data_IF_070789195478
#
_entry.id   IF_070789195478
#
_cell.length_a   1.000
_cell.length_b   1.000
_cell.length_c   1.000
_cell.angle_alpha   90.00
_cell.angle_beta   90.00
_cell.angle_gamma   90.00
#
_symmetry.space_group_name_H-M   'P 1'
#
loop_
_entity.id
_entity.type
_entity.pdbx_description
1 polymer ?
#
# COMPACT_ATOMS: atom_id res chain seq x y z
N UNK A 1 -45.83 -2.29 0.93
CA UNK A 1 -44.33 -1.97 1.56
C UNK A 1 -43.86 -0.93 1.33
N UNK A 2 -43.21 -0.26 2.34
CA UNK A 2 -42.43 1.24 2.07
C UNK A 2 -40.92 0.59 1.13
N UNK A 3 -41.09 1.29 -0.12
CA UNK A 3 -39.77 1.63 -0.68
C UNK A 3 -38.74 2.09 0.72
N UNK A 4 -37.53 1.77 0.06
CA UNK A 4 -36.46 1.98 0.94
C UNK A 4 -35.65 3.51 0.24
N UNK A 5 -35.05 3.93 1.60
CA UNK A 5 -34.64 5.60 0.85
C UNK A 5 -33.84 5.29 -0.69
N UNK A 6 -33.12 3.90 -0.41
CA UNK A 6 -32.53 3.80 -1.80
C UNK A 6 -33.40 3.88 -3.35
N UNK A 7 -34.49 3.44 -3.00
CA UNK A 7 -35.40 2.96 -4.08
C UNK A 7 -36.39 4.31 -5.00
N UNK A 8 -36.57 5.12 -2.82
CA UNK A 8 -36.60 6.64 -3.83
C UNK A 8 -35.87 7.76 -4.62
N UNK A 9 -34.75 7.56 -3.78
CA UNK A 9 -33.68 8.33 -4.46
C UNK A 9 -33.57 8.05 -5.79
N UNK A 10 -33.50 6.65 -5.98
CA UNK A 10 -33.48 5.79 -7.83
C UNK A 10 -34.33 6.42 -8.71
N UNK A 11 -35.83 6.59 -8.06
CA UNK A 11 -36.80 7.10 -9.15
C UNK A 11 -36.60 8.87 -9.18
N UNK A 12 -36.00 9.54 -8.47
CA UNK A 12 -35.33 10.83 -8.58
C UNK A 12 -33.96 10.99 -9.39
N UNK A 13 -33.12 10.07 -9.28
CA UNK A 13 -31.77 10.25 -10.03
C UNK A 13 -31.80 10.52 -11.46
N UNK A 14 -32.08 11.62 -12.08
CA UNK A 14 -31.89 11.43 -13.45
C UNK A 14 -30.98 10.71 -13.95
N UNK A 15 -29.71 10.99 -13.01
CA UNK A 15 -28.44 10.38 -14.01
C UNK A 15 -28.66 8.59 -14.03
N UNK A 16 -28.09 8.04 -15.06
CA UNK A 16 -28.87 7.13 -16.11
C UNK A 16 -27.70 5.80 -15.06
N UNK A 17 -26.43 6.39 -14.74
CA UNK A 17 -24.94 5.67 -14.57
C UNK A 17 -25.13 5.45 -12.94
N UNK A 18 -25.11 6.78 -12.66
CA UNK A 18 -25.74 6.82 -10.48
C UNK A 18 -26.96 5.65 -10.51
N UNK A 19 -27.92 5.50 -11.56
CA UNK A 19 -28.85 4.05 -11.45
C UNK A 19 -28.11 3.14 -11.41
N UNK A 20 -27.59 2.28 -12.76
CA UNK A 20 -26.94 1.20 -12.68
C UNK A 20 -25.88 0.91 -11.88
N UNK A 21 -25.30 2.15 -11.19
CA UNK A 21 -24.25 1.18 -9.87
C UNK A 21 -24.74 1.30 -8.79
N UNK A 22 -26.17 1.78 -8.16
CA UNK A 22 -27.14 1.93 -7.38
C UNK A 22 -27.56 0.40 -7.47
N UNK A 23 -27.86 0.51 -8.70
CA UNK A 23 -28.37 -1.23 -9.18
C UNK A 23 -27.55 -2.18 -8.92
N UNK A 24 -26.19 -2.25 -8.75
CA UNK A 24 -25.02 -3.36 -8.67
C UNK A 24 -25.36 -3.21 -7.33
N UNK A 25 -25.31 -2.32 -6.33
CA UNK A 25 -25.69 -2.03 -4.94
C UNK A 25 -27.33 -2.85 -4.53
N UNK A 26 -28.21 -2.88 -5.02
CA UNK A 26 -29.27 -3.54 -4.88
C UNK A 26 -29.10 -4.87 -5.49
N UNK A 27 -28.65 -5.55 -6.15
CA UNK A 27 -28.05 -6.71 -6.48
C UNK A 27 -27.44 -7.38 -5.37
N UNK A 28 -26.69 -6.82 -4.88
CA UNK A 28 -25.84 -6.89 -3.01
C UNK A 28 -27.25 -7.28 -2.31
N UNK A 29 -29.06 -6.94 -2.42
CA UNK A 29 -29.66 -7.37 -2.08
C UNK A 29 -30.27 -7.13 -0.34
N UNK A 30 -30.33 -5.74 -0.04
CA UNK A 30 -29.84 -5.16 1.50
C UNK A 30 -30.77 -5.86 2.33
N UNK A 31 -31.39 -7.34 1.88
CA UNK A 31 -32.69 -7.96 2.79
C UNK A 31 -31.65 -8.95 3.75
N UNK A 32 -31.03 -9.57 2.54
CA UNK A 32 -29.94 -10.47 2.91
C UNK A 32 -28.34 -10.20 3.63
N UNK A 33 -27.86 -11.18 4.29
CA UNK A 33 -26.75 -10.74 4.70
C UNK A 33 -25.21 -10.21 3.86
N UNK A 34 -24.66 -9.36 4.17
CA UNK A 34 -23.56 -8.72 3.21
C UNK A 34 -22.26 -10.37 3.70
N UNK A 35 -22.00 -10.50 2.22
CA UNK A 35 -20.83 -12.01 1.97
C UNK A 35 -19.61 -11.35 3.59
N UNK A 36 -19.15 -12.75 3.50
CA UNK A 36 -17.58 -12.25 4.69
C UNK A 36 -16.94 -11.79 3.58
N UNK A 37 -16.85 -11.87 2.36
CA UNK A 37 -15.99 -10.74 0.91
C UNK A 37 -16.75 -10.14 0.48
N UNK A 38 -16.18 -8.50 0.67
CA UNK A 38 -16.80 -7.62 -0.50
C UNK A 38 -15.72 -6.83 -1.36
N UNK A 39 -16.13 -6.67 -1.77
CA UNK A 39 -15.25 -6.20 -3.36
C UNK A 39 -15.59 -4.86 -4.29
N UNK A 40 -15.08 -3.51 -4.37
CA UNK A 40 -15.63 -2.53 -5.08
C UNK A 40 -15.09 -1.87 -6.62
N UNK A 41 -13.38 -2.91 -6.60
CA UNK A 41 -12.48 -2.30 -7.41
C UNK A 41 -12.90 -2.34 -9.24
N UNK A 42 -14.83 -2.99 -9.42
CA UNK A 42 -14.93 -2.64 -10.51
C UNK A 42 -15.09 -1.41 -11.44
N UNK A 43 -14.53 -0.29 -11.13
CA UNK A 43 -14.55 0.65 -11.63
C UNK A 43 -13.11 1.37 -12.02
N UNK A 44 -12.06 0.79 -12.22
CA UNK A 44 -10.39 0.62 -12.55
C UNK A 44 -10.26 0.58 -14.24
N UNK A 45 -11.03 -0.29 -14.41
CA UNK A 45 -10.89 -0.64 -16.32
C UNK A 45 -11.09 0.42 -17.56
N UNK A 46 -12.24 0.76 -16.96
CA UNK A 46 -13.07 2.19 -17.93
C UNK A 46 -13.11 3.03 -17.19
N UNK A 47 -12.43 4.23 -17.78
CA UNK A 47 -12.08 5.36 -17.91
C UNK A 47 -13.31 6.14 -18.05
N UNK A 48 -14.56 6.20 -16.91
CA UNK A 48 -15.83 6.43 -16.68
C UNK A 48 -16.90 7.64 -15.52
N UNK A 49 -15.55 7.76 -14.78
CA UNK A 49 -16.31 8.53 -13.79
C UNK A 49 -14.72 9.49 -13.43
N UNK A 50 -15.02 11.15 -12.62
CA UNK A 50 -14.55 11.37 -12.16
C UNK A 50 -14.59 11.42 -10.68
N UNK A 51 -13.90 11.54 -9.66
CA UNK A 51 -13.92 11.75 -8.44
C UNK A 51 -15.53 12.77 -7.77
N UNK A 52 -15.70 13.45 -8.29
CA UNK A 52 -17.40 14.87 -8.18
C UNK A 52 -18.22 13.66 -8.55
N UNK A 53 -17.79 12.54 -9.55
CA UNK A 53 -19.29 11.38 -9.84
C UNK A 53 -19.44 10.78 -9.09
N UNK A 54 -18.62 10.04 -8.54
CA UNK A 54 -18.18 9.25 -7.21
C UNK A 54 -18.36 9.76 -6.33
N UNK A 55 -18.54 11.25 -5.34
CA UNK A 55 -18.80 11.00 -4.63
C UNK A 55 -20.07 10.72 -3.93
N UNK A 56 -21.09 11.66 -4.78
CA UNK A 56 -22.59 10.98 -4.88
C UNK A 56 -22.70 9.19 -4.45
N UNK A 57 -22.11 8.59 -5.45
CA UNK A 57 -22.04 6.78 -5.43
C UNK A 57 -21.86 6.34 -3.83
N UNK A 58 -20.62 7.05 -3.41
CA UNK A 58 -20.17 6.17 -2.07
C UNK A 58 -21.18 7.09 -1.23
N UNK A 59 -21.39 8.65 -1.21
CA UNK A 59 -22.04 9.09 0.10
C UNK A 59 -23.61 8.47 -0.24
N UNK A 60 -24.51 8.04 -0.86
CA UNK A 60 -25.53 7.67 -0.70
C UNK A 60 -25.52 6.23 -1.03
N UNK A 61 -24.94 5.13 -1.58
CA UNK A 61 -24.94 3.80 -1.77
C UNK A 61 -24.13 3.32 -0.37
N UNK A 62 -23.21 4.10 -0.16
CA UNK A 62 -22.15 3.55 1.27
C UNK A 62 -22.54 3.82 2.62
N UNK A 63 -23.32 4.96 2.64
CA UNK A 63 -24.23 5.06 3.68
C UNK A 63 -25.29 4.21 4.55
N UNK A 64 -26.13 3.77 3.17
CA UNK A 64 -27.06 2.79 3.77
C UNK A 64 -26.09 1.42 4.24
N UNK A 65 -24.91 0.95 3.47
CA UNK A 65 -24.56 -0.04 3.71
C UNK A 65 -23.54 0.35 5.18
N UNK A 66 -23.13 1.21 5.26
CA UNK A 66 -22.51 2.02 7.14
C UNK A 66 -23.94 2.31 8.13
N UNK A 67 -25.06 2.22 7.27
CA UNK A 67 -26.23 1.95 8.51
C UNK A 67 -26.50 0.34 8.48
N UNK A 68 -26.53 -0.48 8.11
CA UNK A 68 -26.77 -2.01 7.70
C UNK A 68 -25.73 -2.87 8.95
N UNK A 69 -25.43 -1.83 9.84
CA UNK A 69 -24.30 -1.98 11.12
C UNK A 69 -24.25 -3.87 11.56
N UNK A 70 -25.51 -4.59 11.18
CA UNK A 70 -25.32 -6.16 11.64
C UNK A 70 -24.67 -6.95 10.96
N UNK A 71 -24.84 -6.38 9.47
CA UNK A 71 -24.16 -6.98 7.88
C UNK A 71 -22.55 -6.91 8.05
N UNK A 72 -22.06 -5.70 8.22
CA UNK A 72 -20.80 -5.66 8.23
C UNK A 72 -19.99 -6.27 9.77
N UNK A 73 -20.66 -6.63 10.74
CA UNK A 73 -20.10 -7.91 11.46
C UNK A 73 -19.33 -8.45 10.80
N UNK A 74 -19.96 -9.34 10.19
CA UNK A 74 -19.94 -10.64 9.46
C UNK A 74 -18.02 -10.38 8.50
N UNK A 75 -18.33 -9.18 7.97
CA UNK A 75 -17.02 -8.95 6.96
C UNK A 75 -15.75 -9.27 7.41
N UNK A 76 -14.85 -9.67 6.67
CA UNK A 76 -13.32 -10.60 6.99
C UNK A 76 -12.46 -9.94 5.93
N UNK A 77 -13.08 -9.95 4.34
CA UNK A 77 -12.29 -9.15 3.95
C UNK A 77 -12.41 -7.97 2.91
N UNK A 78 -12.50 -7.05 2.86
CA UNK A 78 -12.82 -5.52 2.25
C UNK A 78 -12.00 -5.34 1.36
N UNK A 79 -12.31 -4.76 0.18
CA UNK A 79 -11.95 -4.34 -0.91
C UNK A 79 -12.45 -3.06 -1.39
N UNK A 80 -12.11 -2.01 -1.06
CA UNK A 80 -12.49 -0.26 -1.78
C UNK A 80 -11.39 0.10 -2.60
N UNK A 81 -10.32 -0.75 -3.06
CA UNK A 81 -9.19 -0.07 -4.26
C UNK A 81 -9.74 0.39 -5.45
N UNK A 82 -9.17 2.23 -5.91
CA UNK A 82 -9.42 2.46 -7.17
C UNK A 82 -10.78 3.62 -7.13
N UNK A 83 -11.01 3.90 -6.36
CA UNK A 83 -12.74 4.59 -5.50
C UNK A 83 -12.45 5.50 -5.51
N UNK A 84 -11.31 6.48 -5.64
CA UNK A 84 -11.35 7.47 -5.26
C UNK A 84 -11.82 8.14 -3.64
N UNK A 85 -11.37 7.55 -2.55
CA UNK A 85 -12.16 7.60 -1.58
C UNK A 85 -10.86 8.68 -0.71
N UNK A 86 -11.37 10.01 -0.48
CA UNK A 86 -10.58 10.68 0.06
C UNK A 86 -10.39 10.65 1.98
N UNK A 87 -9.85 10.83 2.56
CA UNK A 87 -9.94 10.91 4.55
C UNK A 87 -11.51 11.20 4.90
N UNK A 88 -12.20 11.85 4.56
CA UNK A 88 -13.54 11.86 5.06
C UNK A 88 -14.32 10.65 5.47
N UNK A 89 -14.21 10.64 3.93
CA UNK A 89 -15.31 8.99 3.33
C UNK A 89 -14.70 7.95 4.30
N UNK A 90 -13.34 7.66 4.38
CA UNK A 90 -12.60 6.41 4.79
C UNK A 90 -12.76 6.71 6.44
N UNK A 91 -12.72 7.79 7.42
CA UNK A 91 -12.86 8.24 8.43
C UNK A 91 -14.27 7.50 8.71
N UNK A 92 -15.32 7.72 8.40
CA UNK A 92 -16.72 7.35 8.39
C UNK A 92 -16.92 6.05 7.97
N UNK A 93 -15.56 5.43 7.65
CA UNK A 93 -16.01 3.80 6.93
C UNK A 93 -15.23 2.77 8.33
N UNK A 94 -14.55 3.26 8.53
CA UNK A 94 -13.55 3.27 9.92
C UNK A 94 -14.46 3.08 10.83
N UNK A 95 -15.34 4.39 11.39
CA UNK A 95 -16.30 4.67 12.19
C UNK A 95 -17.71 3.29 12.88
N UNK A 96 -18.05 3.04 10.87
CA UNK A 96 -18.59 1.84 11.02
C UNK A 96 -18.68 0.52 11.21
N UNK A 97 -17.19 -0.21 10.51
CA UNK A 97 -16.61 -1.14 10.57
C UNK A 97 -16.33 -1.40 12.17
N UNK A 98 -15.17 -0.05 12.79
CA UNK A 98 -15.13 -0.52 14.69
C UNK A 98 -16.58 -0.33 15.21
N UNK A 99 -18.03 0.28 14.84
CA UNK A 99 -19.24 0.41 15.02
C UNK A 99 -19.80 -0.84 15.43
N UNK A 100 -19.63 -1.75 14.45
CA UNK A 100 -20.41 -3.07 14.23
C UNK A 100 -19.26 -4.25 14.75
N UNK A 101 -18.11 -3.66 15.30
CA UNK A 101 -17.43 -5.07 16.24
C UNK A 101 -16.83 -5.68 14.68
N UNK A 102 -16.74 -5.31 13.18
CA UNK A 102 -16.35 -5.86 12.27
C UNK A 102 -14.80 -5.92 12.37
N UNK A 103 -14.12 -6.97 12.10
CA UNK A 103 -12.89 -7.64 12.62
C UNK A 103 -12.22 -8.15 11.22
N UNK A 104 -11.70 -7.43 10.19
CA UNK A 104 -10.76 -7.94 9.23
C UNK A 104 -9.74 -8.85 9.14
N UNK A 105 -9.24 -9.72 8.48
CA UNK A 105 -8.45 -10.45 8.11
C UNK A 105 -7.73 -10.03 7.00
N UNK A 106 -8.24 -9.32 5.71
CA UNK A 106 -8.07 -8.63 4.52
C UNK A 106 -8.24 -7.51 4.63
N UNK A 107 -7.63 -6.39 3.90
CA UNK A 107 -7.98 -5.20 3.67
C UNK A 107 -7.15 -4.62 2.73
N UNK A 108 -7.90 -4.06 1.72
CA UNK A 108 -7.22 -3.98 0.62
C UNK A 108 -8.24 -2.34 0.04
N UNK A 109 -7.43 -1.34 0.39
CA UNK A 109 -7.53 -0.03 0.12
C UNK A 109 -6.67 0.76 -0.82
N UNK A 110 -6.15 0.27 -1.92
CA UNK A 110 -5.53 0.71 -2.78
C UNK A 110 -5.80 1.81 -3.54
N UNK A 111 -4.87 2.36 -4.45
CA UNK A 111 -5.55 3.26 -5.31
C UNK A 111 -6.50 4.46 -5.10
N UNK A 112 -6.63 4.89 -3.70
CA UNK A 112 -7.69 5.83 -3.24
C UNK A 112 -6.69 7.40 -2.96
N UNK A 113 -7.31 8.30 -2.12
CA UNK A 113 -6.79 9.67 -1.91
C UNK A 113 -6.38 9.97 -0.75
N UNK A 114 -5.86 9.01 -0.15
CA UNK A 114 -5.74 8.64 1.21
C UNK A 114 -4.51 8.85 1.75
N UNK A 115 -4.11 9.74 2.79
CA UNK A 115 -2.91 10.70 3.62
C UNK A 115 -3.08 9.67 4.58
N UNK A 116 -1.64 10.54 5.29
CA UNK A 116 -0.90 9.85 6.68
C UNK A 116 -2.20 9.75 7.98
N UNK A 117 -3.30 10.68 7.44
CA UNK A 117 -4.16 10.60 8.82
C UNK A 117 -5.29 9.55 8.43
N UNK A 118 -5.62 8.92 7.35
CA UNK A 118 -6.18 7.70 7.38
C UNK A 118 -5.48 6.49 7.55
N UNK A 119 -4.38 6.35 6.95
CA UNK A 119 -3.22 5.44 7.22
C UNK A 119 -3.50 5.17 8.65
N UNK A 120 -3.34 5.85 9.39
CA UNK A 120 -2.79 5.76 11.07
C UNK A 120 -4.15 5.91 11.54
N UNK A 121 -5.01 6.34 11.73
CA UNK A 121 -6.58 6.10 12.01
C UNK A 121 -7.12 4.09 11.29
N UNK A 122 -6.31 3.90 10.35
CA UNK A 122 -6.30 2.22 9.98
C UNK A 122 -5.65 1.85 10.98
N UNK A 123 -4.83 1.87 10.76
CA UNK A 123 -3.71 0.97 12.04
C UNK A 123 -4.08 1.08 13.32
N UNK A 124 -4.94 1.83 13.95
CA UNK A 124 -5.50 2.32 15.24
C UNK A 124 -6.71 1.33 15.10
N UNK A 125 -7.78 1.21 14.02
CA UNK A 125 -8.72 0.47 13.87
C UNK A 125 -8.26 -1.41 13.92
N UNK A 126 -7.31 -1.35 12.56
CA UNK A 126 -7.51 -2.46 12.85
C UNK A 126 -6.74 -3.29 14.04
N UNK A 127 -7.41 -4.78 13.84
CA UNK A 127 -6.89 -6.02 15.04
C UNK A 127 -5.23 -6.28 14.64
N UNK A 128 -4.67 -7.29 16.23
CA UNK A 128 -3.56 -7.77 15.38
C UNK A 128 -3.23 -8.95 14.63
N UNK A 129 -4.65 -9.89 14.46
CA UNK A 129 -4.81 -10.96 13.50
C UNK A 129 -5.28 -10.59 11.77
N UNK A 130 -5.02 -9.28 11.76
CA UNK A 130 -4.89 -8.72 10.27
C UNK A 130 -3.66 -9.59 9.19
N UNK A 131 -3.58 -10.19 8.16
CA UNK A 131 -3.26 -11.22 7.30
C UNK A 131 -2.63 -10.42 5.93
N UNK A 132 -3.53 -9.43 5.41
CA UNK A 132 -3.27 -8.97 4.08
C UNK A 132 -3.30 -7.45 4.62
N UNK A 133 -2.60 -6.47 4.39
CA UNK A 133 -2.94 -4.96 3.70
C UNK A 133 -2.13 -4.47 2.31
N UNK A 134 -3.27 -3.76 2.47
CA UNK A 134 -2.78 -2.97 0.54
C UNK A 134 -3.44 -1.62 1.02
N UNK A 135 -2.71 -0.53 0.49
CA UNK A 135 -2.78 0.69 0.78
C UNK A 135 -1.67 1.36 -0.57
N UNK A 136 -1.56 0.95 -1.30
CA UNK A 136 -0.80 1.39 -2.51
C UNK A 136 -0.91 2.42 -3.21
N UNK A 137 -0.62 3.26 -3.79
CA UNK A 137 -1.16 4.22 -4.81
C UNK A 137 -1.77 5.17 -4.44
N UNK A 138 -1.56 5.97 -2.76
CA UNK A 138 -2.26 6.59 -2.00
C UNK A 138 -0.77 7.21 -1.67
N UNK A 139 -0.95 8.91 -1.54
CA UNK A 139 -0.35 9.96 -1.35
C UNK A 139 0.16 9.80 0.63
N UNK A 140 0.94 8.52 0.68
CA UNK A 140 0.51 8.60 2.41
C UNK A 140 2.32 9.09 3.19
N UNK A 141 2.82 9.56 2.12
CA UNK A 141 4.25 9.60 2.18
C UNK A 141 5.38 8.79 3.20
N UNK A 142 6.44 9.87 3.72
CA UNK A 142 7.32 9.14 4.43
C UNK A 142 6.99 8.86 6.31
N UNK A 143 5.64 10.05 6.14
CA UNK A 143 5.23 10.53 7.87
C UNK A 143 4.65 9.27 8.21
N UNK A 144 4.10 8.47 6.96
CA UNK A 144 3.37 7.12 7.46
C UNK A 144 3.62 6.44 8.40
N UNK A 145 5.06 6.10 7.89
CA UNK A 145 5.91 5.13 8.17
C UNK A 145 6.38 5.66 9.53
N UNK A 146 6.72 6.99 9.99
CA UNK A 146 6.87 7.37 11.49
C UNK A 146 6.16 7.37 11.99
N UNK A 147 4.62 7.15 11.61
CA UNK A 147 3.54 6.76 13.03
C UNK A 147 3.67 5.24 13.04
N UNK A 148 3.57 4.44 12.16
CA UNK A 148 3.82 2.85 11.80
C UNK A 148 4.89 2.32 12.63
N UNK A 149 6.10 2.70 12.56
CA UNK A 149 6.91 2.60 13.96
C UNK A 149 7.11 2.73 15.08
N UNK A 150 6.45 4.00 15.01
CA UNK A 150 5.98 4.31 16.73
C UNK A 150 4.95 3.23 17.35
N UNK A 151 3.90 2.86 16.71
CA UNK A 151 2.77 2.18 16.89
C UNK A 151 3.34 0.98 18.19
N UNK A 152 2.18 0.28 18.85
CA UNK A 152 2.42 -0.65 19.89
C UNK A 152 1.77 -1.61 19.31
N UNK A 153 1.65 -1.78 18.34
CA UNK A 153 0.79 -3.04 18.04
C UNK A 153 1.64 -3.67 17.20
N UNK A 154 1.49 -5.11 17.06
CA UNK A 154 2.32 -6.12 16.18
C UNK A 154 1.18 -6.87 15.72
N UNK A 155 1.34 -6.93 14.20
CA UNK A 155 0.51 -7.15 12.93
C UNK A 155 0.63 -8.74 13.20
N UNK A 156 -0.09 -9.72 12.64
CA UNK A 156 0.32 -10.90 11.95
C UNK A 156 0.07 -10.78 10.44
N UNK A 157 0.05 -9.84 10.20
CA UNK A 157 0.27 -9.68 8.65
C UNK A 157 1.48 -10.30 7.82
N UNK A 158 0.88 -11.21 6.58
CA UNK A 158 1.98 -11.90 5.81
C UNK A 158 2.27 -11.08 4.64
N UNK A 159 1.16 -10.01 4.37
CA UNK A 159 1.45 -9.11 3.54
C UNK A 159 1.21 -8.05 3.70
N UNK A 160 2.20 -6.78 2.68
CA UNK A 160 1.93 -5.78 3.22
C UNK A 160 2.20 -4.97 1.83
N UNK A 161 1.09 -4.03 1.13
CA UNK A 161 1.67 -3.30 -0.01
C UNK A 161 1.57 -1.66 0.32
N UNK A 162 2.88 -1.22 -0.50
CA UNK A 162 3.09 0.57 -0.07
C UNK A 162 3.49 0.53 -1.53
N UNK A 163 2.99 0.01 -2.64
CA UNK A 163 3.42 0.74 -3.85
C UNK A 163 2.91 2.03 -4.05
N UNK A 164 3.79 2.69 -4.83
CA UNK A 164 3.13 4.16 -5.05
C UNK A 164 2.51 4.97 -4.22
N UNK A 165 3.17 5.16 -3.08
CA UNK A 165 3.00 5.53 -1.95
C UNK A 165 3.61 6.78 -1.78
N UNK A 166 4.48 7.23 -2.51
CA UNK A 166 5.20 8.44 -2.75
C UNK A 166 6.55 8.46 -1.77
N UNK A 167 6.84 7.38 -1.11
CA UNK A 167 8.04 6.67 -0.08
C UNK A 167 9.40 7.54 -1.15
N UNK A 168 10.21 8.04 -0.17
CA UNK A 168 11.70 8.72 -0.74
C UNK A 168 12.60 7.60 0.31
N UNK A 169 13.89 7.34 0.70
CA UNK A 169 14.56 6.85 0.91
C UNK A 169 15.10 7.39 2.43
N UNK A 170 14.34 8.41 2.67
CA UNK A 170 14.46 8.97 4.26
C UNK A 170 13.86 8.11 4.85
N UNK A 171 12.67 7.52 4.86
CA UNK A 171 11.70 6.60 5.49
C UNK A 171 12.41 5.40 5.88
N UNK A 172 13.48 4.78 5.15
CA UNK A 172 14.20 3.70 5.59
C UNK A 172 14.32 3.12 6.43
N UNK A 173 14.92 3.87 7.82
CA UNK A 173 15.19 3.76 8.60
C UNK A 173 14.12 3.15 9.74
N UNK A 174 12.34 4.06 9.37
CA UNK A 174 11.21 4.11 10.10
C UNK A 174 10.71 2.80 9.90
N UNK A 175 11.14 2.51 8.31
CA UNK A 175 10.29 1.32 7.93
C UNK A 175 11.43 0.11 8.39
N UNK A 176 12.54 0.13 8.54
CA UNK A 176 13.24 -1.30 9.10
C UNK A 176 12.82 -1.04 10.76
N UNK A 177 12.63 -0.32 11.84
CA UNK A 177 12.15 -0.09 12.58
C UNK A 177 10.48 -0.67 12.88
N UNK A 178 10.01 -0.50 11.74
CA UNK A 178 8.78 -1.11 11.66
C UNK A 178 7.96 -2.51 11.22
N UNK A 179 9.64 -2.63 10.20
CA UNK A 179 9.63 -4.18 9.76
C UNK A 179 9.90 -4.92 11.40
N UNK A 180 10.66 -4.53 11.93
CA UNK A 180 11.33 -5.44 12.91
C UNK A 180 10.52 -5.44 14.35
N UNK A 181 9.45 -4.60 14.40
CA UNK A 181 8.80 -4.43 15.48
C UNK A 181 6.84 -4.54 15.35
N UNK A 182 6.62 -4.23 14.31
CA UNK A 182 5.07 -4.08 14.05
C UNK A 182 4.82 -4.76 13.17
N UNK A 183 5.01 -4.98 12.04
CA UNK A 183 5.20 -6.00 10.83
C UNK A 183 6.14 -7.26 10.65
N UNK A 184 6.63 -7.55 12.09
CA UNK A 184 7.56 -8.81 12.37
C UNK A 184 7.47 -10.30 11.48
N UNK A 185 6.17 -10.56 11.11
CA UNK A 185 5.41 -11.74 10.34
C UNK A 185 5.48 -10.82 8.50
N UNK A 186 5.59 -10.10 8.22
CA UNK A 186 5.12 -10.00 6.92
C UNK A 186 6.47 -10.64 5.91
N UNK A 187 5.93 -11.46 5.23
CA UNK A 187 6.35 -12.21 3.92
C UNK A 187 6.27 -11.81 2.61
N UNK A 188 5.68 -10.81 2.34
CA UNK A 188 5.20 -10.66 1.56
C UNK A 188 5.17 -8.79 1.47
N UNK A 189 6.00 -8.15 1.18
CA UNK A 189 6.71 -6.58 1.26
C UNK A 189 7.07 -6.22 -0.28
N UNK A 190 5.79 -4.90 -0.88
CA UNK A 190 5.83 -4.37 -1.63
C UNK A 190 5.85 -2.85 -1.60
N UNK A 191 6.98 -2.55 -1.88
CA UNK A 191 7.66 -1.19 -2.37
C UNK A 191 7.69 -0.39 -3.55
N UNK A 192 7.17 -0.74 -4.45
CA UNK A 192 7.76 -0.57 -6.36
C UNK A 192 7.12 0.92 -6.25
N UNK A 193 7.06 1.50 -7.11
CA UNK A 193 7.21 2.64 -7.67
C UNK A 193 7.15 3.66 -6.80
N UNK A 194 7.83 3.79 -5.95
CA UNK A 194 8.26 4.68 -5.31
C UNK A 194 9.63 5.57 -5.59
N UNK A 195 9.65 6.55 -4.59
CA UNK A 195 11.25 7.12 -5.00
C UNK A 195 12.30 7.17 -3.49
N UNK A 196 12.64 5.38 -3.87
CA UNK A 196 13.30 4.77 -2.96
C UNK A 196 14.79 5.01 -3.47
N UNK A 197 15.63 6.10 -3.38
CA UNK A 197 16.66 6.52 -4.17
C UNK A 197 17.97 6.14 -3.63
N UNK A 198 19.54 6.50 -3.74
CA UNK A 198 20.24 5.69 -3.41
C UNK A 198 20.91 7.02 -2.80
N UNK A 199 20.44 8.28 -2.06
CA UNK A 199 21.43 8.97 -1.39
C UNK A 199 22.10 8.27 -0.69
N UNK A 200 23.42 9.41 -0.32
CA UNK A 200 24.46 8.21 0.40
C UNK A 200 23.64 8.26 2.23
N UNK A 201 23.30 9.12 2.33
CA UNK A 201 22.71 8.97 3.58
C UNK A 201 21.70 7.84 3.89
N UNK A 202 21.16 7.46 2.79
CA UNK A 202 20.29 6.45 2.87
C UNK A 202 20.59 4.48 3.20
N UNK A 203 22.26 4.85 2.53
CA UNK A 203 22.70 3.46 2.02
C UNK A 203 22.79 2.54 3.09
N UNK A 204 22.82 2.80 4.21
CA UNK A 204 22.93 1.90 5.58
C UNK A 204 21.43 1.87 5.86
N UNK A 205 20.43 2.05 6.31
CA UNK A 205 19.23 2.10 6.08
C UNK A 205 18.50 1.07 4.57
N UNK A 206 18.92 1.16 3.60
CA UNK A 206 18.77 0.52 2.76
C UNK A 206 18.71 -0.84 2.69
N UNK A 207 20.52 -1.09 2.57
CA UNK A 207 20.84 -2.44 3.49
C UNK A 207 20.37 -3.24 4.75
N UNK A 208 19.93 -2.53 5.48
CA UNK A 208 19.07 -2.82 6.72
C UNK A 208 18.09 -3.70 6.34
N UNK A 209 17.12 -2.98 5.70
CA UNK A 209 15.83 -3.52 4.62
C UNK A 209 16.07 -4.81 3.86
N UNK A 210 17.26 -4.69 3.24
CA UNK A 210 18.10 -6.10 2.30
C UNK A 210 18.44 -7.14 3.47
N UNK A 211 18.83 -7.19 4.14
CA UNK A 211 19.24 -7.91 5.36
C UNK A 211 18.46 -7.98 5.98
N UNK A 212 17.27 -7.59 6.53
CA UNK A 212 15.97 -8.08 7.19
C UNK A 212 15.32 -8.70 6.36
N UNK A 213 15.29 -8.69 4.91
CA UNK A 213 14.43 -9.52 4.25
C UNK A 213 14.88 -10.70 4.01
N UNK A 214 15.83 -11.03 3.85
CA UNK A 214 17.03 -12.17 3.52
C UNK A 214 16.86 -12.94 4.77
N UNK A 215 16.89 -12.12 6.35
CA UNK A 215 16.52 -12.72 7.61
C UNK A 215 15.16 -13.25 7.71
N UNK A 216 14.42 -12.99 6.98
CA UNK A 216 12.87 -13.30 6.84
C UNK A 216 12.49 -13.82 5.88
N UNK A 217 13.03 -14.59 4.85
CA UNK A 217 13.01 -14.57 3.81
C UNK A 217 11.28 -14.37 3.13
N UNK A 218 11.50 -12.76 2.62
CA UNK A 218 10.64 -11.90 2.78
C UNK A 218 10.37 -11.77 1.66
N UNK A 219 9.43 -11.83 0.18
CA UNK A 219 9.39 -11.24 -0.86
C UNK A 219 9.63 -10.18 -0.57
N UNK A 220 10.27 -9.19 -1.76
CA UNK A 220 10.60 -7.77 -1.62
C UNK A 220 9.95 -7.51 -3.20
N UNK A 221 9.38 -6.86 -3.76
CA UNK A 221 9.07 -5.76 -4.57
C UNK A 221 9.89 -4.03 -4.35
N UNK A 222 10.66 -4.24 -5.04
CA UNK A 222 11.45 -2.90 -5.17
C UNK A 222 11.64 -2.24 -6.08
N UNK A 223 10.51 -2.81 -7.98
CA UNK A 223 10.70 -2.85 -9.05
C UNK A 223 10.30 -0.75 -9.52
N UNK A 224 10.48 -0.36 -10.64
CA UNK A 224 10.44 1.20 -10.58
C UNK A 224 10.71 2.00 -9.43
N UNK A 225 11.41 1.66 -8.56
CA UNK A 225 12.13 2.74 -7.65
C UNK A 225 13.33 3.48 -8.73
N UNK A 226 13.79 4.37 -8.07
CA UNK A 226 15.30 5.23 -8.55
C UNK A 226 16.64 4.37 -7.66
N UNK A 227 16.43 3.17 -7.88
CA UNK A 227 17.88 2.36 -7.24
C UNK A 227 19.14 2.64 -8.25
N UNK A 228 20.00 3.38 -7.44
CA UNK A 228 21.56 3.38 -8.27
C UNK A 228 21.52 2.10 -8.87
N UNK A 229 22.83 1.95 -9.70
CA UNK A 229 23.87 0.83 -10.35
C UNK A 229 24.67 -0.25 -9.27
N UNK A 230 24.99 0.64 -7.94
CA UNK A 230 25.28 0.29 -6.93
C UNK A 230 24.69 -0.76 -6.00
N UNK A 231 23.32 0.00 -5.74
CA UNK A 231 22.72 -0.94 -4.64
C UNK A 231 21.91 -2.06 -5.78
N UNK A 232 21.95 -2.11 -7.07
CA UNK A 232 21.46 -3.10 -8.05
C UNK A 232 22.33 -4.08 -8.02
N UNK A 233 23.60 -3.47 -8.24
CA UNK A 233 24.52 -4.37 -8.09
C UNK A 233 25.04 -5.19 -6.88
N UNK A 234 25.02 -4.46 -5.44
CA UNK A 234 24.83 -5.27 -4.11
C UNK A 234 24.10 -6.69 -4.29
N UNK A 235 22.64 -6.09 -4.79
CA UNK A 235 21.61 -6.90 -4.28
C UNK A 235 21.64 -7.75 -5.50
N UNK A 236 21.95 -7.99 -6.86
CA UNK A 236 22.44 -9.26 -7.71
C UNK A 236 23.70 -9.86 -6.88
N UNK A 237 24.45 -9.48 -6.33
CA UNK A 237 25.84 -9.94 -5.62
C UNK A 237 25.25 -10.81 -4.85
N UNK A 238 24.30 -10.30 -3.84
CA UNK A 238 23.94 -11.24 -2.34
C UNK A 238 22.74 -12.38 -3.25
N UNK A 239 22.16 -11.96 -3.93
CA UNK A 239 21.21 -13.29 -4.62
C UNK A 239 22.03 -13.89 -5.19
N UNK A 240 23.07 -14.21 -6.05
CA UNK A 240 24.04 -15.23 -6.49
C UNK A 240 24.21 -15.63 -5.96
N UNK A 241 24.84 -15.12 -4.45
CA UNK A 241 25.29 -16.20 -3.27
C UNK A 241 24.31 -16.99 -2.54
N UNK A 242 23.70 -17.42 -3.28
CA UNK A 242 22.17 -18.58 -2.70
C UNK A 242 21.25 -17.81 -1.74
N UNK A 243 20.92 -16.34 -1.67
CA UNK A 243 20.35 -15.39 -1.11
C UNK A 243 18.77 -15.72 -1.93
N UNK A 244 17.72 -16.45 -1.50
CA UNK A 244 16.85 -16.71 -2.18
C UNK A 244 16.69 -15.38 -2.90
N UNK A 245 15.98 -16.11 -4.03
CA UNK A 245 14.87 -15.28 -5.80
C UNK A 245 13.86 -14.66 -5.12
N UNK A 246 14.12 -14.14 -4.21
CA UNK A 246 12.62 -13.34 -4.18
C UNK A 246 12.79 -11.48 -3.97
N UNK A 247 13.64 -11.02 -4.46
CA UNK A 247 13.75 -9.58 -4.47
C UNK A 247 13.46 -9.04 -6.23
N UNK A 248 12.28 -8.29 -6.16
CA UNK A 248 12.13 -7.53 -7.96
C UNK A 248 12.49 -6.41 -7.45
N UNK A 249 13.59 -6.18 -8.43
CA UNK A 249 14.46 -4.86 -8.83
C UNK A 249 14.00 -4.44 -10.29
N UNK A 250 13.62 -4.88 -10.91
CA UNK A 250 13.22 -4.67 -12.13
C UNK A 250 12.59 -2.83 -12.22
N UNK A 251 12.24 -2.62 -14.20
CA UNK A 251 12.01 -1.08 -14.02
C UNK A 251 12.70 -0.07 -13.78
N UNK A 252 13.73 -0.51 -12.63
CA UNK A 252 14.78 0.91 -12.21
C UNK A 252 15.44 1.73 -13.06
N UNK A 253 15.34 3.31 -13.53
CA UNK A 253 15.85 4.07 -14.81
C UNK A 253 17.04 5.16 -14.10
N UNK A 254 17.73 4.83 -15.26
CA UNK A 254 18.65 5.81 -14.33
C UNK A 254 19.50 6.26 -13.20
N UNK A 255 21.05 5.85 -13.25
CA UNK A 255 22.34 6.69 -14.39
C UNK A 255 23.42 6.22 -13.90
N UNK A 256 24.92 5.76 -14.61
CA UNK A 256 25.16 6.17 -15.73
C UNK A 256 26.26 4.77 -16.10
N UNK A 257 26.46 5.05 -17.41
CA UNK A 257 27.61 3.80 -17.64
C UNK A 257 29.06 4.68 -17.76
N UNK A 258 29.42 6.15 -17.84
CA UNK A 258 30.37 7.00 -17.46
C UNK A 258 31.25 6.95 -16.72
N UNK A 259 30.42 7.15 -15.38
CA UNK A 259 30.74 7.19 -14.06
C UNK A 259 31.24 5.81 -13.44
N UNK A 260 30.57 4.79 -13.82
CA UNK A 260 31.60 3.33 -13.61
C UNK A 260 32.71 3.63 -14.34
N UNK A 261 32.72 3.46 -15.50
CA UNK A 261 33.99 3.47 -16.44
C UNK A 261 35.34 4.26 -15.67
N UNK A 262 34.87 5.27 -15.31
CA UNK A 262 35.75 6.58 -14.67
C UNK A 262 36.28 5.65 -13.46
N UNK A 263 34.89 5.41 -12.64
CA UNK A 263 35.61 5.42 -10.97
C UNK A 263 36.28 3.59 -10.78
N UNK A 264 35.87 2.59 -11.76
CA UNK A 264 36.48 1.99 -12.15
C UNK A 264 37.95 1.78 -12.65
N UNK A 265 38.46 3.01 -13.45
CA UNK A 265 39.57 3.37 -14.02
C UNK A 265 40.66 4.26 -12.94
N UNK A 266 39.88 4.70 -11.96
CA UNK A 266 40.67 5.74 -11.07
C UNK A 266 40.83 4.45 -9.42
N UNK A 267 40.12 3.90 -9.54
CA UNK A 267 40.22 2.96 -8.63
C UNK A 267 41.46 1.54 -8.96
N UNK A 268 41.25 1.27 -10.34
CA UNK A 268 42.46 0.70 -10.99
C UNK A 268 43.89 1.86 -11.37
N UNK A 269 44.10 3.11 -11.33
CA UNK A 269 44.81 3.64 -11.15
C UNK A 269 45.60 4.00 -9.91
N UNK A 270 44.44 3.94 -8.60
CA UNK A 270 44.97 4.25 -7.43
C UNK A 270 45.47 3.26 -7.02
N UNK A 271 45.23 1.82 -7.35
CA UNK A 271 45.90 0.55 -7.31
C UNK A 271 47.05 0.06 -7.93
N UNK A 272 47.49 0.87 -8.60
CA UNK A 272 48.77 1.01 -9.31
C UNK A 272 50.10 2.01 -8.61
N UNK A 273 49.60 2.84 -7.65
CA UNK A 273 50.36 3.68 -7.52
C UNK A 273 51.27 3.04 -6.15
N UNK A 274 52.97 3.04 -6.61
CA UNK A 274 53.66 2.70 -6.05
C UNK A 274 54.25 4.08 -5.84
N UNK A 275 54.64 4.57 -4.50
CA UNK A 275 55.40 5.67 -3.91
C UNK A 275 56.83 5.47 -4.54
N UNK A 276 57.18 6.65 -5.50
CA UNK A 276 58.55 6.79 -6.02
C UNK A 276 59.60 6.61 -4.45
N UNK A 277 60.20 5.62 -4.71
CA UNK A 277 61.43 5.52 -3.68
C UNK A 277 62.84 6.29 -3.61
N UNK A 278 62.36 7.62 -3.21
CA UNK A 278 63.12 8.79 -2.51
C UNK A 278 63.27 8.90 -1.32
#
# INVERSE_FOLDING_TARGET
MLKSPLQLYLQQCSDLKIRQNAYAVQQLNLNEQLPAKFNLESNSAQRLFTAEELKPCLKFAFEPLLKSFEQLSLLTDLNISGQHIGDRLFISLLGALKSSGCILQSFNAGYNDLSVLSVTLLFDYCDKKIQQIDISGNPIQDDALLYMAESKKHFRSTHLSLSNCQLTSNCLNNLSKCLRKTFMFVSTLDLSQNNLDSSDHSFNSYMELIEWTFSKNCRLNLSKNNLSRYQIHVIKNRISKGQLAQIDISENINADFNTMQQLEQQLLESQKWKPSDD
#
